data_IF_268254905453
#
_entry.id   IF_268254905453
#
_cell.length_a   1.000
_cell.length_b   1.000
_cell.length_c   1.000
_cell.angle_alpha   90.00
_cell.angle_beta   90.00
_cell.angle_gamma   90.00
#
_symmetry.space_group_name_H-M   'P 1'
#
loop_
_entity.id
_entity.type
_entity.pdbx_description
1 polymer ?
#
# COMPACT_ATOMS: atom_id res chain seq x y z
N UNK A 1 -31.10 -4.39 4.59
CA UNK A 1 -30.36 -5.35 5.42
C UNK A 1 -28.87 -5.03 5.60
N UNK A 2 -27.98 -4.48 5.13
CA UNK A 2 -26.70 -3.61 5.08
C UNK A 2 -27.44 -2.24 5.82
N UNK A 3 -27.91 -1.46 5.41
CA UNK A 3 -28.34 -0.42 6.20
C UNK A 3 -28.33 -0.48 7.95
N UNK A 4 -29.38 -1.68 8.48
CA UNK A 4 -29.43 -1.87 9.66
C UNK A 4 -28.31 -2.33 10.91
N UNK A 5 -27.52 -2.63 10.14
CA UNK A 5 -25.98 -3.68 10.66
C UNK A 5 -25.15 -2.02 10.56
N UNK A 6 -24.84 -1.38 9.69
CA UNK A 6 -23.80 -0.56 9.67
C UNK A 6 -24.35 0.80 10.84
N UNK A 7 -26.02 1.22 10.98
CA UNK A 7 -26.25 1.78 11.66
C UNK A 7 -26.15 1.56 13.53
N UNK A 8 -26.40 0.09 13.59
CA UNK A 8 -25.84 -0.49 15.27
C UNK A 8 -24.60 -0.49 15.27
N UNK A 9 -23.74 -0.61 14.22
CA UNK A 9 -22.28 -0.57 14.58
C UNK A 9 -21.75 0.82 14.40
N UNK A 10 -21.84 1.46 13.63
CA UNK A 10 -21.55 3.21 13.75
C UNK A 10 -21.37 3.77 15.64
N UNK A 11 -21.91 2.75 16.37
CA UNK A 11 -22.36 3.36 17.90
C UNK A 11 -21.24 2.40 18.77
N UNK A 12 -20.23 0.91 17.75
CA UNK A 12 -19.36 0.69 18.38
C UNK A 12 -18.16 1.80 19.09
N UNK A 13 -18.19 1.86 20.50
CA UNK A 13 -16.57 2.85 20.47
C UNK A 13 -15.01 1.93 20.06
N UNK A 14 -15.13 0.26 20.26
CA UNK A 14 -14.01 -0.37 20.27
C UNK A 14 -13.54 -0.15 18.65
N UNK A 15 -11.93 0.94 18.57
CA UNK A 15 -11.45 0.71 17.76
C UNK A 15 -10.66 -0.94 16.72
N UNK A 16 -10.56 -1.63 17.56
CA UNK A 16 -10.53 -3.16 16.84
C UNK A 16 -12.10 -3.62 15.88
N UNK A 17 -13.19 -3.68 16.40
CA UNK A 17 -14.17 -4.47 15.71
C UNK A 17 -14.85 -2.71 14.81
N UNK A 18 -14.50 -1.78 14.57
CA UNK A 18 -14.47 -0.99 13.55
C UNK A 18 -13.75 -1.04 12.13
N UNK A 19 -12.50 -1.55 12.74
CA UNK A 19 -11.39 -2.13 11.67
C UNK A 19 -12.07 -3.06 11.11
N UNK A 20 -12.28 -4.50 12.10
CA UNK A 20 -12.88 -5.54 11.26
C UNK A 20 -13.73 -5.34 10.10
N UNK A 21 -14.94 -4.26 11.04
CA UNK A 21 -15.93 -4.12 9.93
C UNK A 21 -15.80 -3.30 8.19
N UNK A 22 -14.95 -2.61 8.28
CA UNK A 22 -14.18 -1.87 7.18
C UNK A 22 -13.70 -3.60 6.01
N UNK A 23 -13.52 -4.49 6.84
CA UNK A 23 -12.64 -5.70 6.17
C UNK A 23 -14.05 -6.73 6.05
N UNK A 24 -15.12 -6.77 6.04
CA UNK A 24 -16.11 -7.06 5.86
C UNK A 24 -17.21 -6.40 4.67
N UNK A 25 -17.27 -4.66 5.05
CA UNK A 25 -17.62 -4.37 3.77
C UNK A 25 -16.78 -4.26 2.17
N UNK A 26 -15.14 -4.34 3.06
CA UNK A 26 -14.42 -5.04 1.68
C UNK A 26 -14.91 -6.18 1.22
N UNK A 27 -14.78 -7.13 1.84
CA UNK A 27 -15.42 -8.55 1.27
C UNK A 27 -17.55 -8.81 0.45
N UNK A 28 -17.82 -7.54 1.27
CA UNK A 28 -19.62 -7.53 0.17
C UNK A 28 -19.12 -7.27 -1.17
N UNK A 29 -18.33 -6.23 -1.14
CA UNK A 29 -18.30 -5.26 -2.28
C UNK A 29 -17.62 -5.94 -3.10
N UNK A 30 -16.64 -6.83 -2.78
CA UNK A 30 -15.75 -8.01 -3.73
C UNK A 30 -17.22 -8.71 -4.40
N UNK A 31 -17.86 -9.42 -3.25
CA UNK A 31 -18.60 -10.31 -3.47
C UNK A 31 -19.60 -9.67 -4.78
N UNK A 32 -20.15 -8.71 -4.67
CA UNK A 32 -21.10 -7.83 -5.29
C UNK A 32 -20.06 -7.50 -6.75
N UNK A 33 -19.57 -7.21 -6.73
CA UNK A 33 -18.49 -6.94 -8.08
C UNK A 33 -18.14 -8.23 -9.05
N UNK A 34 -17.83 -9.32 -8.39
CA UNK A 34 -17.81 -10.63 -9.08
C UNK A 34 -19.20 -10.79 -9.69
N UNK A 35 -20.50 -10.90 -8.82
CA UNK A 35 -21.11 -11.34 -9.19
C UNK A 35 -21.97 -10.36 -10.22
N UNK A 36 -21.28 -9.04 -10.54
CA UNK A 36 -22.14 -8.43 -11.65
C UNK A 36 -21.15 -8.46 -12.63
N UNK A 37 -19.92 -9.30 -12.61
CA UNK A 37 -18.89 -9.89 -13.97
C UNK A 37 -18.02 -8.66 -14.10
N UNK A 38 -17.76 -8.23 -12.95
CA UNK A 38 -16.38 -7.34 -12.98
C UNK A 38 -15.44 -7.76 -12.81
N UNK A 39 -15.07 -9.01 -12.84
CA UNK A 39 -14.18 -9.26 -11.76
C UNK A 39 -12.47 -8.79 -11.62
N UNK A 40 -11.42 -8.99 -10.92
CA UNK A 40 -9.88 -8.15 -10.88
C UNK A 40 -9.37 -8.35 -12.10
N UNK A 41 -9.85 -9.51 -13.18
CA UNK A 41 -9.77 -9.51 -14.22
C UNK A 41 -10.07 -8.15 -15.15
N UNK A 42 -11.22 -8.04 -14.90
CA UNK A 42 -11.64 -6.75 -16.17
C UNK A 42 -10.91 -5.50 -15.27
N UNK A 43 -11.10 -5.45 -14.28
CA UNK A 43 -10.19 -3.89 -13.19
C UNK A 43 -9.12 -4.11 -14.14
N UNK A 44 -8.04 -4.84 -14.08
CA UNK A 44 -6.58 -5.05 -14.41
C UNK A 44 -6.37 -5.20 -15.98
N UNK A 45 -7.23 -5.46 -16.75
CA UNK A 45 -7.51 -5.52 -18.21
C UNK A 45 -7.36 -3.99 -18.60
N UNK A 46 -8.45 -2.80 -17.94
CA UNK A 46 -8.99 -1.51 -18.49
C UNK A 46 -7.82 -0.77 -17.54
N UNK A 47 -6.37 -1.07 -16.55
CA UNK A 47 -5.82 -0.16 -16.34
C UNK A 47 -5.28 0.32 -16.77
N UNK A 48 -4.51 1.45 -17.12
CA UNK A 48 -3.69 1.80 -18.04
C UNK A 48 -2.22 1.78 -17.63
N UNK A 49 -1.42 2.54 -18.15
CA UNK A 49 0.34 2.45 -17.58
C UNK A 49 0.41 3.19 -16.79
N UNK A 50 1.20 3.53 -15.80
CA UNK A 50 1.53 4.21 -14.67
C UNK A 50 0.08 4.43 -14.41
N UNK A 51 -0.65 3.88 -13.90
CA UNK A 51 -1.80 4.42 -13.23
C UNK A 51 -1.71 4.73 -11.70
N UNK A 52 -2.76 5.86 -11.23
CA UNK A 52 -2.80 6.21 -9.44
C UNK A 52 -4.19 6.03 -9.58
N UNK A 53 -4.03 5.04 -8.48
CA UNK A 53 -6.10 4.65 -7.95
C UNK A 53 -5.99 5.82 -6.63
N UNK A 54 -7.27 6.37 -7.27
CA UNK A 54 -8.38 7.15 -6.40
C UNK A 54 -9.77 6.32 -6.07
N UNK A 55 -9.54 6.21 -4.64
CA UNK A 55 -10.50 5.63 -3.94
C UNK A 55 -11.05 6.11 -2.54
N UNK A 56 -12.36 6.22 -1.98
CA UNK A 56 -12.92 6.33 -0.66
C UNK A 56 -12.22 5.52 0.24
N UNK A 57 -12.71 4.25 0.10
CA UNK A 57 -11.34 3.37 1.00
C UNK A 57 -11.31 2.39 -0.03
N UNK A 58 -10.88 1.72 0.33
CA UNK A 58 -9.71 0.19 -0.21
C UNK A 58 -9.22 -0.33 0.85
N UNK A 59 -9.68 -1.89 0.47
CA UNK A 59 -9.17 -3.23 1.64
C UNK A 59 -7.78 -3.32 0.61
N UNK A 60 -7.11 -4.02 1.82
CA UNK A 60 -5.53 -4.99 1.34
C UNK A 60 -5.44 -6.17 0.17
N UNK A 61 -6.79 -6.70 0.19
CA UNK A 61 -6.90 -7.83 -0.80
C UNK A 61 -6.93 -7.34 -2.32
N UNK A 62 -7.65 -6.22 -2.30
CA UNK A 62 -8.45 -5.63 -3.05
C UNK A 62 -7.04 -4.65 -4.07
N UNK A 63 -5.85 -4.31 -3.20
CA UNK A 63 -5.38 -3.40 -3.96
C UNK A 63 -4.18 -4.32 -4.62
N UNK A 64 -4.37 -5.67 -4.07
CA UNK A 64 -3.65 -7.03 -4.42
C UNK A 64 -4.05 -7.55 -6.27
N UNK A 65 -4.99 -7.31 -6.10
CA UNK A 65 -6.11 -7.29 -7.35
C UNK A 65 -5.49 -6.75 -8.68
N UNK A 66 -4.95 -5.49 -8.18
CA UNK A 66 -4.52 -4.67 -9.14
C UNK A 66 -3.25 -5.32 -9.77
N UNK A 67 -2.17 -4.75 -11.09
CA UNK A 67 -1.45 -5.18 -11.75
C UNK A 67 0.33 -4.29 -11.31
N UNK A 68 0.86 -4.97 -10.33
CA UNK A 68 1.90 -3.87 -9.96
C UNK A 68 2.91 -3.02 -10.67
N UNK A 69 2.73 -3.62 -11.59
CA UNK A 69 4.03 -2.80 -12.84
C UNK A 69 3.24 -2.01 -13.23
N UNK A 70 1.84 -1.77 -13.58
CA UNK A 70 0.86 -0.79 -13.71
C UNK A 70 0.67 0.22 -12.43
N UNK A 71 0.77 -0.28 -11.22
CA UNK A 71 0.45 0.77 -10.44
C UNK A 71 1.55 1.81 -10.14
N UNK A 72 1.81 3.00 -10.08
CA UNK A 72 2.10 3.49 -9.22
C UNK A 72 1.85 4.81 -8.12
N UNK A 73 0.66 4.85 -7.59
CA UNK A 73 0.20 5.21 -6.52
C UNK A 73 -1.29 5.37 -5.82
N UNK A 74 -1.17 5.59 -4.76
CA UNK A 74 -2.61 4.91 -4.36
C UNK A 74 -2.87 6.69 -3.41
N UNK A 75 -4.54 6.98 -3.66
CA UNK A 75 -4.68 7.85 -3.00
C UNK A 75 -6.16 7.78 -2.05
N UNK A 76 -6.14 7.96 -0.90
CA UNK A 76 -7.30 7.77 0.02
C UNK A 76 -8.02 8.59 0.28
N UNK A 77 -9.35 8.55 0.51
CA UNK A 77 -10.29 9.84 1.23
C UNK A 77 -10.24 9.40 2.73
N UNK A 78 -9.78 8.12 3.17
CA UNK A 78 -10.52 6.90 4.31
C UNK A 78 -9.02 6.55 4.74
N UNK A 79 -7.95 6.68 4.58
CA UNK A 79 -6.94 5.62 4.76
C UNK A 79 -6.10 6.31 5.82
N UNK A 80 -5.80 5.60 7.23
CA UNK A 80 -4.79 6.14 8.16
C UNK A 80 -3.40 5.36 8.33
N UNK A 81 -2.46 6.23 8.14
CA UNK A 81 -0.87 5.71 8.44
C UNK A 81 -0.84 4.07 8.76
N UNK A 82 -1.66 3.61 9.57
CA UNK A 82 -1.34 2.70 10.23
C UNK A 82 -3.00 1.10 9.72
N UNK A 83 -3.84 1.92 8.58
CA UNK A 83 -4.62 0.91 7.99
C UNK A 83 -3.68 -0.24 7.31
N UNK A 84 -4.34 -1.09 6.71
CA UNK A 84 -3.52 -2.31 6.79
C UNK A 84 -3.56 -2.41 5.20
N UNK A 85 -4.50 -1.30 4.52
CA UNK A 85 -4.06 -1.33 2.76
C UNK A 85 -2.68 -0.19 2.77
N UNK A 86 -2.76 0.49 3.73
CA UNK A 86 -1.49 1.60 3.10
C UNK A 86 0.23 0.47 3.77
N UNK A 87 -0.36 -0.06 4.66
CA UNK A 87 0.88 -1.27 5.34
C UNK A 87 1.00 -1.66 4.38
N UNK A 88 0.51 -2.51 3.54
CA UNK A 88 0.48 -3.50 2.08
C UNK A 88 0.81 -2.12 1.05
N UNK A 89 0.74 -1.20 1.02
CA UNK A 89 1.11 -0.69 -0.16
C UNK A 89 2.64 -0.16 0.39
N UNK A 90 2.67 0.07 0.78
CA UNK A 90 4.41 0.51 1.62
C UNK A 90 5.09 -0.52 1.44
N UNK A 91 4.41 -2.15 1.77
CA UNK A 91 5.68 -3.26 1.51
C UNK A 91 5.63 -3.63 -0.06
N UNK A 92 4.93 -2.84 -1.22
CA UNK A 92 5.09 -3.26 -2.15
C UNK A 92 5.89 -1.45 -3.14
N UNK A 93 6.26 -0.77 -1.76
CA UNK A 93 6.94 0.19 -2.63
C UNK A 93 5.85 0.91 -3.18
N UNK A 94 4.44 1.41 -2.76
CA UNK A 94 4.06 2.27 -3.55
C UNK A 94 3.74 3.28 -2.79
N UNK A 95 4.20 4.41 -3.37
CA UNK A 95 3.50 6.28 -2.69
C UNK A 95 2.19 5.93 -2.42
N UNK A 96 1.93 6.36 -1.31
CA UNK A 96 0.05 6.47 -0.58
C UNK A 96 -0.11 8.00 -0.01
N UNK A 97 -1.54 8.68 -0.56
CA UNK A 97 -1.86 9.61 -0.07
C UNK A 97 -2.85 9.43 0.75
N UNK A 98 -3.01 9.21 1.75
CA UNK A 98 -3.86 8.97 2.91
C UNK A 98 -4.71 9.95 3.50
N UNK A 99 -6.77 10.12 3.86
CA UNK A 99 -7.03 11.39 4.40
C UNK A 99 -7.35 11.93 3.17
N UNK A 100 -7.42 11.74 2.18
CA UNK A 100 -7.29 12.89 1.26
C UNK A 100 -9.04 13.32 0.56
N UNK A 101 -9.60 13.75 1.80
CA UNK A 101 -11.14 14.38 1.48
C UNK A 101 -11.39 15.24 0.43
N UNK A 102 -12.59 14.19 -0.40
CA UNK A 102 -12.86 14.95 -1.52
C UNK A 102 -12.19 14.51 -3.21
N UNK A 103 -11.23 14.07 -2.58
CA UNK A 103 -10.29 13.73 -3.92
C UNK A 103 -10.69 12.91 -5.05
N UNK A 104 -11.99 11.97 -4.79
CA UNK A 104 -12.68 10.97 -5.80
C UNK A 104 -13.86 12.35 -6.06
N UNK A 105 -14.31 13.50 -5.92
CA UNK A 105 -15.05 14.22 -6.27
C UNK A 105 -14.30 15.56 -7.00
N UNK A 106 -13.12 15.36 -7.14
CA UNK A 106 -12.08 16.23 -7.40
C UNK A 106 -11.62 15.46 -8.80
N UNK A 107 -11.35 14.47 -8.92
CA UNK A 107 -10.42 13.83 -9.52
C UNK A 107 -11.01 13.18 -10.86
N UNK A 108 -10.55 12.77 -12.09
CA UNK A 108 -11.93 12.10 -13.26
C UNK A 108 -10.47 11.28 -13.75
N UNK A 109 -10.99 10.13 -14.19
CA UNK A 109 -10.46 9.21 -15.18
C UNK A 109 -9.82 9.67 -16.25
N UNK A 110 -8.17 9.65 -15.79
CA UNK A 110 -7.06 10.40 -17.19
C UNK A 110 -6.21 11.56 -16.71
N UNK A 111 -7.07 12.17 -15.36
CA UNK A 111 -6.26 13.18 -15.11
C UNK A 111 -4.67 13.30 -14.60
N UNK A 112 -4.08 13.71 -14.96
CA UNK A 112 -2.27 13.69 -14.44
C UNK A 112 -2.59 13.86 -12.72
N UNK A 113 -2.07 13.60 -12.10
CA UNK A 113 -1.68 13.22 -10.84
C UNK A 113 0.02 12.99 -10.31
N UNK A 114 0.45 14.05 -8.99
CA UNK A 114 1.35 13.75 -8.42
C UNK A 114 0.89 13.49 -6.96
N UNK A 115 2.08 12.05 -6.43
CA UNK A 115 1.57 12.08 -5.24
C UNK A 115 2.73 11.64 -4.41
N UNK A 116 2.99 12.27 -3.76
CA UNK A 116 3.52 12.92 -2.83
C UNK A 116 3.92 11.86 -1.09
N UNK A 117 3.99 10.98 -1.14
CA UNK A 117 3.88 9.73 -0.64
C UNK A 117 4.96 10.31 0.99
N UNK A 118 5.66 11.15 1.36
CA UNK A 118 6.90 11.56 2.08
C UNK A 118 5.93 12.89 2.75
N UNK A 119 5.17 13.67 2.35
CA UNK A 119 4.44 14.67 2.72
C UNK A 119 2.84 14.58 2.85
N UNK A 120 2.38 13.37 2.44
CA UNK A 120 1.17 12.96 2.01
C UNK A 120 0.28 13.74 1.29
N UNK A 121 0.79 14.19 0.40
CA UNK A 121 -0.33 15.64 -0.28
C UNK A 121 -0.01 14.87 -2.16
N UNK A 122 -1.44 15.32 -2.81
CA UNK A 122 -1.96 15.07 -3.74
C UNK A 122 -1.79 16.38 -4.27
N UNK A 123 -1.41 16.49 -5.80
CA UNK A 123 -1.48 17.30 -6.41
C UNK A 123 -2.46 16.86 -7.90
N UNK A 124 -3.47 17.77 -7.91
CA UNK A 124 -4.68 17.14 -9.57
C UNK A 124 -4.25 17.86 -10.57
N UNK A 125 -4.47 17.67 -11.91
CA UNK A 125 -4.32 18.33 -12.53
C UNK A 125 -2.54 19.45 -12.86
N UNK A 126 -1.62 18.96 -12.45
CA UNK A 126 -0.57 20.05 -12.31
C UNK A 126 0.08 20.80 -13.09
N UNK A 127 0.74 22.10 -12.67
CA UNK A 127 1.07 23.07 -13.98
C UNK A 127 2.69 22.15 -14.28
N UNK A 128 2.74 22.65 -15.33
CA UNK A 128 4.06 21.93 -15.44
C UNK A 128 5.18 22.63 -14.92
N UNK A 129 5.18 23.18 -14.45
CA UNK A 129 6.47 23.82 -13.41
C UNK A 129 6.21 23.05 -12.27
N UNK A 130 5.38 23.00 -11.28
CA UNK A 130 5.61 21.98 -10.40
C UNK A 130 5.64 20.21 -10.76
N UNK A 131 5.30 19.74 -12.09
CA UNK A 131 5.55 18.69 -12.58
C UNK A 131 7.29 18.13 -12.57
N UNK A 132 7.72 19.45 -13.63
CA UNK A 132 9.27 19.80 -13.49
C UNK A 132 9.87 19.86 -12.05
N UNK A 133 9.43 20.46 -11.56
CA UNK A 133 9.96 20.70 -9.52
C UNK A 133 9.62 19.24 -8.92
N UNK A 134 9.22 18.22 -8.53
CA UNK A 134 8.40 17.02 -8.34
C UNK A 134 9.72 16.39 -9.44
N UNK A 135 10.04 16.32 -10.60
CA UNK A 135 11.03 15.66 -11.21
C UNK A 135 12.22 15.48 -10.93
N UNK A 136 12.94 16.79 -10.20
CA UNK A 136 14.19 16.99 -9.96
C UNK A 136 14.09 16.46 -8.51
N UNK A 137 12.71 16.44 -7.63
CA UNK A 137 12.98 16.13 -6.38
C UNK A 137 12.91 14.85 -6.45
N UNK A 138 12.28 14.22 -7.44
CA UNK A 138 12.81 12.46 -7.74
C UNK A 138 14.52 12.30 -8.42
N UNK A 139 14.82 12.83 -9.14
CA UNK A 139 16.17 12.81 -9.10
C UNK A 139 16.83 12.86 -8.13
N UNK A 140 16.42 14.17 -7.21
CA UNK A 140 17.55 14.11 -6.41
C UNK A 140 17.63 13.15 -5.12
N UNK A 141 16.37 12.56 -4.81
CA UNK A 141 15.96 11.34 -4.07
C UNK A 141 16.86 10.07 -4.71
N UNK A 142 16.64 9.72 -6.29
CA UNK A 142 17.37 8.63 -6.69
C UNK A 142 18.72 8.83 -6.16
N UNK A 143 19.81 10.13 -6.54
CA UNK A 143 21.27 10.39 -5.98
C UNK A 143 21.34 9.88 -4.75
N UNK A 144 20.60 10.39 -3.87
CA UNK A 144 20.43 10.08 -2.42
C UNK A 144 20.65 8.49 -2.34
N UNK A 145 19.58 7.79 -2.78
CA UNK A 145 19.49 6.23 -2.65
C UNK A 145 20.53 5.93 -3.37
N UNK A 146 21.60 6.54 -4.20
CA UNK A 146 22.38 5.48 -4.47
C UNK A 146 23.42 5.19 -3.35
N UNK A 147 23.37 6.49 -2.46
CA UNK A 147 24.84 7.17 -1.34
C UNK A 147 24.50 5.77 -0.64
N UNK A 148 22.83 5.32 -0.16
CA UNK A 148 22.56 5.20 0.81
C UNK A 148 22.71 3.24 -0.28
N UNK A 149 22.85 2.88 -0.84
CA UNK A 149 23.12 1.57 -1.38
C UNK A 149 24.54 1.13 -1.10
N UNK A 150 26.06 1.99 -0.81
CA UNK A 150 27.22 2.20 -0.78
C UNK A 150 26.70 1.72 0.44
N UNK A 151 26.36 2.05 1.67
CA UNK A 151 26.00 1.62 3.36
C UNK A 151 25.61 0.18 3.48
N UNK A 152 25.32 -0.24 1.97
CA UNK A 152 24.73 -1.91 2.32
C UNK A 152 25.74 -2.86 3.21
N UNK A 153 27.09 -2.64 2.65
CA UNK A 153 28.18 -3.76 2.91
C UNK A 153 28.84 -3.15 4.14
N UNK A 154 28.35 -1.78 4.36
CA UNK A 154 29.60 -1.37 6.34
C UNK A 154 28.72 -1.58 7.47
N UNK A 155 29.65 -2.19 7.85
CA UNK A 155 29.07 -2.64 9.20
C UNK A 155 27.60 -1.37 10.31
N UNK A 156 26.51 -1.74 10.95
CA UNK A 156 26.20 -0.95 11.86
C UNK A 156 26.62 -1.30 12.87
N UNK A 157 27.22 0.35 13.08
CA UNK A 157 28.34 0.93 14.11
C UNK A 157 27.68 2.18 14.77
N UNK A 158 27.35 2.38 16.30
CA UNK A 158 27.30 3.59 16.54
C UNK A 158 28.32 4.23 16.36
N UNK A 159 28.34 5.82 16.81
CA UNK A 159 29.68 6.91 17.01
C UNK A 159 30.70 6.40 18.12
N UNK A 160 29.94 5.59 18.59
CA UNK A 160 31.22 5.21 20.11
C UNK A 160 31.42 3.22 19.79
N UNK A 161 30.99 2.97 18.89
CA UNK A 161 31.64 1.46 18.15
C UNK A 161 30.65 0.31 18.84
N UNK A 162 30.12 1.00 19.17
CA UNK A 162 28.26 -0.41 19.32
C UNK A 162 27.71 -0.94 17.85
N UNK A 163 28.03 -2.52 17.91
CA UNK A 163 27.60 -3.26 17.38
C UNK A 163 25.86 -3.44 17.39
N UNK A 164 25.15 -2.86 16.28
CA UNK A 164 23.59 -2.79 16.28
C UNK A 164 23.16 -3.71 14.96
N UNK A 165 22.04 -4.43 15.57
CA UNK A 165 21.05 -5.43 14.24
C UNK A 165 20.23 -4.11 13.22
N UNK A 166 20.49 -4.14 12.15
CA UNK A 166 19.30 -3.69 11.70
C UNK A 166 18.73 -4.90 10.94
N UNK A 167 17.59 -5.25 11.13
CA UNK A 167 16.51 -5.62 10.77
C UNK A 167 15.14 -5.80 9.84
N UNK A 168 15.14 -6.05 8.80
CA UNK A 168 13.92 -5.71 8.15
C UNK A 168 12.61 -6.45 8.88
N UNK A 169 11.46 -5.44 8.49
CA UNK A 169 10.16 -6.17 8.58
C UNK A 169 9.59 -6.52 7.47
N UNK A 170 9.33 -8.28 7.44
CA UNK A 170 9.07 -8.43 5.94
C UNK A 170 7.22 -9.48 6.28
N UNK A 171 6.59 -9.63 5.33
CA UNK A 171 5.15 -9.97 5.40
C UNK A 171 4.42 -10.98 4.35
N UNK A 172 5.12 -10.64 3.27
CA UNK A 172 5.31 -11.64 1.91
C UNK A 172 6.76 -11.97 1.30
N UNK A 173 6.59 -13.43 0.88
CA UNK A 173 7.50 -13.56 -0.32
C UNK A 173 7.77 -12.68 -1.15
N UNK A 174 7.20 -11.70 -1.72
CA UNK A 174 7.97 -10.47 -2.68
C UNK A 174 9.09 -9.92 -1.89
N UNK A 175 8.75 -9.75 -0.61
CA UNK A 175 9.74 -8.79 0.20
C UNK A 175 11.24 -9.17 0.06
N UNK A 176 11.50 -11.10 0.32
CA UNK A 176 12.62 -11.24 0.71
C UNK A 176 13.57 -10.89 -0.45
N UNK A 177 13.08 -10.84 -1.85
CA UNK A 177 14.30 -10.29 -2.48
C UNK A 177 14.99 -9.04 -1.90
N UNK A 178 13.82 -7.94 -1.26
CA UNK A 178 14.33 -6.77 -0.77
C UNK A 178 15.12 -6.78 0.82
N UNK A 179 15.81 -7.69 0.96
CA UNK A 179 16.21 -8.58 2.13
C UNK A 179 18.01 -7.93 1.47
N UNK A 180 17.99 -8.78 0.82
CA UNK A 180 19.33 -8.75 0.31
C UNK A 180 19.55 -6.82 -0.18
N UNK A 181 18.53 -6.57 -1.13
CA UNK A 181 19.06 -5.29 -1.79
C UNK A 181 18.95 -4.09 -0.17
N UNK A 182 18.46 -4.47 1.08
CA UNK A 182 18.81 -3.33 2.30
C UNK A 182 20.27 -3.77 2.84
N UNK A 183 21.18 -4.73 2.72
CA UNK A 183 21.87 -4.77 3.46
C UNK A 183 21.39 -5.54 5.11
N UNK A 184 19.98 -5.67 5.52
CA UNK A 184 19.25 -6.16 6.94
C UNK A 184 20.41 -7.30 6.87
N UNK A 185 20.69 -7.37 8.49
CA UNK A 185 21.35 -8.90 9.32
C UNK A 185 20.29 -9.78 9.16
N UNK A 186 18.76 -9.26 8.67
CA UNK A 186 17.76 -10.65 8.98
C UNK A 186 16.48 -10.10 8.86
N UNK A 187 15.77 -10.84 9.35
CA UNK A 187 14.04 -10.65 9.12
C UNK A 187 13.77 -10.19 11.14
N UNK A 188 13.43 -10.00 11.19
CA UNK A 188 12.93 -9.10 12.75
C UNK A 188 11.75 -9.25 12.84
N UNK A 189 10.83 -9.33 12.01
CA UNK A 189 9.42 -9.41 12.45
C UNK A 189 8.84 -10.04 10.73
N UNK A 190 8.37 -10.94 11.13
CA UNK A 190 7.44 -12.11 9.72
C UNK A 190 5.90 -11.88 10.15
N UNK A 191 5.36 -10.83 9.54
CA UNK A 191 3.50 -10.47 9.05
C UNK A 191 3.23 -11.88 8.51
N UNK A 192 2.80 -12.70 9.07
CA UNK A 192 2.15 -13.88 8.68
C UNK A 192 0.89 -13.45 8.10
N UNK A 193 -0.15 -12.83 8.85
CA UNK A 193 -1.45 -11.97 8.22
C UNK A 193 -1.30 -11.93 7.17
N UNK A 194 -0.57 -11.36 6.33
CA UNK A 194 -0.68 -10.80 4.86
C UNK A 194 -0.90 -12.34 4.37
N UNK A 195 -0.15 -13.23 4.45
CA UNK A 195 -0.14 -14.31 3.69
C UNK A 195 -1.55 -15.05 3.65
N UNK A 196 -2.80 -15.14 4.92
CA UNK A 196 -3.92 -15.46 4.83
C UNK A 196 -4.88 -14.35 4.01
N UNK A 197 -4.08 -12.86 4.10
CA UNK A 197 -5.18 -11.90 3.53
C UNK A 197 -5.13 -12.33 1.72
N UNK A 198 -3.94 -12.67 1.30
CA UNK A 198 -3.82 -12.92 -0.37
C UNK A 198 -4.26 -14.17 -0.92
N UNK A 199 -4.37 -15.50 0.12
CA UNK A 199 -4.67 -16.77 0.14
C UNK A 199 -6.42 -16.32 -0.63
N UNK A 200 -6.42 -17.22 -1.82
CA UNK A 200 -7.56 -17.62 -2.53
C UNK A 200 -8.32 -18.70 -1.28
N UNK A 201 -7.76 -19.53 0.02
CA UNK A 201 -8.55 -20.56 0.28
C UNK A 201 -7.13 -20.39 1.95
N UNK A 202 -8.13 -20.63 2.75
CA UNK A 202 -7.25 -20.45 4.19
C UNK A 202 -5.78 -21.65 3.92
N UNK A 203 -4.77 -20.81 4.28
CA UNK A 203 -3.66 -21.84 4.14
C UNK A 203 -3.52 -22.70 5.18
N UNK A 204 -3.58 -24.26 4.43
CA UNK A 204 -2.90 -25.52 5.25
C UNK A 204 -1.87 -25.04 6.05
N UNK A 205 -1.41 -25.99 7.09
CA UNK A 205 -0.12 -25.92 7.89
C UNK A 205 0.80 -26.32 7.04
N UNK A 206 0.56 -27.06 6.14
CA UNK A 206 1.90 -27.84 5.07
C UNK A 206 2.16 -26.58 4.35
N UNK A 207 1.48 -25.68 3.49
CA UNK A 207 1.74 -24.70 2.85
C UNK A 207 2.91 -23.57 3.83
N UNK A 208 2.05 -23.47 5.05
CA UNK A 208 2.71 -22.75 5.90
C UNK A 208 4.55 -22.75 6.21
N UNK A 209 4.73 -24.26 6.16
CA UNK A 209 6.10 -24.87 6.27
C UNK A 209 6.78 -25.47 5.44
N UNK A 210 6.52 -24.95 3.97
CA UNK A 210 7.54 -24.85 3.13
C UNK A 210 7.55 -23.55 2.46
#
# INVERSE_FOLDING_TARGET
VQSDMRARMLHMTDPYLRERMSDFDDLANRLLRQLMGRGPEDVAAALPKDAIIVARSMGAAELLDYPRDKLRGLVLEDGAATSHVVIVARAMGIPVAGQMKGAVSMAENGDAIIVDGEEGTIHLRPQSDLEAAYAEKVRFRARRQEVYRELRKKPSLTKDGVPVDLLMNAGLAVDLPQLTESGAAGIGLFRTELQFMVASTFPRAEAQER
#
